data_IF_265670786492
#
_entry.id   IF_265670786492
#
_cell.length_a   1.000
_cell.length_b   1.000
_cell.length_c   1.000
_cell.angle_alpha   90.00
_cell.angle_beta   90.00
_cell.angle_gamma   90.00
#
_symmetry.space_group_name_H-M   'P 1'
#
loop_
_entity.id
_entity.type
_entity.pdbx_description
1 polymer ?
#
# COMPACT_ATOMS: atom_id res chain seq x y z
N UNK A 1 17.50 2.83 -9.36
CA UNK A 1 17.08 2.40 -8.10
C UNK A 1 16.32 1.00 -8.27
N UNK A 2 16.19 0.16 -7.02
CA UNK A 2 15.25 -1.25 -7.40
C UNK A 2 14.12 -1.62 -6.46
N UNK A 3 12.70 -1.21 -7.19
CA UNK A 3 11.92 -1.64 -6.69
C UNK A 3 11.08 -2.89 -6.65
N UNK A 4 10.97 -3.51 -5.79
CA UNK A 4 10.24 -4.78 -5.47
C UNK A 4 8.80 -5.26 -4.94
N UNK A 5 7.73 -4.70 -5.53
CA UNK A 5 6.37 -5.46 -4.83
C UNK A 5 6.26 -6.51 -4.09
N UNK A 6 5.94 -6.70 -2.76
CA UNK A 6 5.90 -7.79 -2.02
C UNK A 6 5.03 -8.38 -1.99
N UNK A 7 3.91 -7.71 -1.21
CA UNK A 7 2.26 -7.97 -0.59
C UNK A 7 1.59 -6.80 -1.76
N UNK A 8 0.64 -7.52 -2.48
CA UNK A 8 -0.30 -6.50 -2.97
C UNK A 8 -2.05 -7.59 -3.65
N UNK A 9 -3.32 -6.71 -3.42
CA UNK A 9 -4.04 -7.51 -3.95
C UNK A 9 -4.06 -7.99 -5.38
N UNK A 10 -3.64 -7.93 -5.94
CA UNK A 10 -3.03 -8.26 -7.39
C UNK A 10 -2.09 -9.69 -7.25
N UNK A 11 -1.64 -9.87 -6.06
CA UNK A 11 -1.03 -11.09 -5.14
C UNK A 11 -1.78 -11.54 -4.16
N UNK A 12 -3.00 -11.38 -4.49
CA UNK A 12 -4.28 -12.11 -3.59
C UNK A 12 -4.43 -11.72 -1.91
N UNK A 13 -3.32 -10.85 -1.36
CA UNK A 13 -3.52 -10.35 -0.14
C UNK A 13 -3.61 -8.68 0.11
N UNK A 14 -4.39 -7.99 0.87
CA UNK A 14 -4.51 -6.79 1.03
C UNK A 14 -2.78 -6.57 1.60
N UNK A 15 -2.39 -5.58 0.71
CA UNK A 15 -0.91 -4.96 1.05
C UNK A 15 -0.50 -4.02 0.20
N UNK A 16 0.17 -3.35 1.02
CA UNK A 16 1.30 -2.10 -0.50
C UNK A 16 2.75 -2.78 -0.31
N UNK A 17 2.74 -3.51 0.64
CA UNK A 17 4.30 -3.84 1.13
C UNK A 17 5.77 -3.81 0.10
N UNK A 18 6.60 -2.94 -0.48
CA UNK A 18 7.20 -2.53 -0.77
C UNK A 18 8.99 -2.77 -0.69
N UNK A 19 9.54 -3.58 -1.40
CA UNK A 19 11.31 -2.72 -1.11
C UNK A 19 11.71 -2.20 -2.17
N UNK A 20 11.84 -1.02 -1.37
CA UNK A 20 13.08 -0.24 -2.14
C UNK A 20 14.38 0.10 -1.92
N UNK A 21 15.30 -0.57 -2.67
CA UNK A 21 16.68 -0.36 -2.72
C UNK A 21 17.58 0.70 -3.18
N UNK A 22 18.28 1.22 -2.75
CA UNK A 22 19.06 2.36 -3.26
C UNK A 22 20.44 1.98 -3.09
N UNK A 23 21.79 2.55 -3.56
CA UNK A 23 22.79 2.36 -3.16
C UNK A 23 23.20 2.62 -1.88
N UNK A 24 22.30 3.29 -1.16
CA UNK A 24 22.80 4.24 -0.04
C UNK A 24 22.08 3.16 1.02
N UNK A 25 20.79 3.12 0.66
CA UNK A 25 19.35 2.20 1.90
C UNK A 25 18.85 1.63 1.52
N UNK A 26 18.36 0.80 2.21
CA UNK A 26 17.08 -0.31 1.88
C UNK A 26 15.81 0.23 2.57
N UNK A 27 14.78 0.06 1.98
CA UNK A 27 13.70 1.15 2.74
C UNK A 27 12.52 -0.22 2.43
N UNK A 28 12.17 -0.38 3.11
CA UNK A 28 10.66 -1.04 3.47
C UNK A 28 9.60 -0.74 3.48
N UNK A 29 8.93 -0.15 2.62
CA UNK A 29 7.42 0.44 2.93
C UNK A 29 6.48 -0.05 3.48
N UNK A 30 5.71 0.27 3.92
CA UNK A 30 4.51 -0.31 4.94
C UNK A 30 3.93 -1.73 4.36
N UNK A 31 5.21 -2.84 5.68
CA UNK A 31 5.60 -4.29 5.91
C UNK A 31 4.16 -4.50 6.56
N UNK A 32 2.83 -4.37 6.23
CA UNK A 32 1.41 -4.92 6.40
C UNK A 32 1.34 -5.69 5.74
N UNK A 33 0.22 -7.25 6.04
CA UNK A 33 -0.96 -7.65 4.91
C UNK A 33 -1.54 -8.07 6.06
N UNK A 34 -2.76 -8.06 4.93
CA UNK A 34 -4.14 -8.75 5.76
C UNK A 34 -5.20 -9.43 4.83
N UNK A 35 -5.96 -10.54 5.42
CA UNK A 35 -7.31 -10.74 4.58
C UNK A 35 -8.45 -9.85 5.52
N UNK A 36 -9.56 -9.69 4.39
CA UNK A 36 -11.04 -9.44 4.97
C UNK A 36 -11.49 -10.51 5.49
N UNK A 37 -11.83 -10.75 7.39
CA UNK A 37 -12.24 -11.28 7.98
C UNK A 37 -13.75 -12.56 7.23
N UNK A 38 -14.11 -10.97 6.47
CA UNK A 38 -15.90 -11.77 5.72
C UNK A 38 -15.67 -10.55 4.70
N UNK A 39 -15.93 -11.34 3.23
CA UNK A 39 -15.91 -10.77 1.98
C UNK A 39 -17.44 -11.60 1.40
N UNK A 40 -18.70 -10.74 0.64
CA UNK A 40 -19.78 -11.55 0.17
C UNK A 40 -20.32 -12.50 1.28
N UNK A 41 -20.24 -12.32 2.51
CA UNK A 41 -20.80 -12.88 3.39
C UNK A 41 -19.73 -14.46 3.76
N UNK A 42 -18.47 -14.19 3.15
CA UNK A 42 -17.82 -15.73 3.23
C UNK A 42 -16.53 -14.91 4.02
N UNK A 43 -15.94 -16.50 4.35
CA UNK A 43 -14.83 -16.63 5.28
C UNK A 43 -13.53 -16.66 4.03
N UNK A 44 -12.57 -16.10 4.41
CA UNK A 44 -11.16 -16.44 3.33
C UNK A 44 -11.26 -17.47 2.99
N UNK A 45 -10.95 -17.74 1.96
CA UNK A 45 -10.59 -19.15 1.30
C UNK A 45 -9.31 -19.92 1.11
N UNK A 46 -9.20 -20.86 1.72
CA UNK A 46 -7.44 -21.74 1.14
C UNK A 46 -6.62 -21.09 0.59
N UNK A 47 -7.05 -20.59 -0.73
CA UNK A 47 -5.63 -19.38 -1.58
C UNK A 47 -5.89 -18.45 -0.68
N UNK A 48 -6.37 -17.77 0.11
CA UNK A 48 -5.98 -16.24 0.32
C UNK A 48 -4.97 -17.08 1.78
N UNK A 49 -5.39 -17.86 2.35
CA UNK A 49 -4.74 -18.07 3.34
C UNK A 49 -2.90 -18.55 3.30
N UNK A 50 -3.00 -19.05 2.14
CA UNK A 50 -1.88 -19.63 1.53
C UNK A 50 -1.27 -18.40 1.18
N UNK A 51 -1.48 -17.42 0.58
CA UNK A 51 -1.08 -16.30 -0.25
C UNK A 51 -0.83 -15.01 1.43
N UNK A 52 -1.53 -15.40 2.21
CA UNK A 52 -1.27 -14.42 3.05
C UNK A 52 0.05 -14.38 3.77
N UNK A 53 -0.11 -16.55 4.38
CA UNK A 53 1.68 -16.98 5.00
C UNK A 53 2.87 -16.88 4.17
N UNK A 54 2.46 -16.60 2.52
CA UNK A 54 3.79 -16.53 1.69
C UNK A 54 4.54 -15.03 2.20
N UNK A 55 3.12 -14.15 1.65
CA UNK A 55 3.68 -12.89 2.00
C UNK A 55 4.12 -12.54 3.04
N UNK A 56 3.76 -12.88 4.28
CA UNK A 56 4.02 -12.57 5.84
C UNK A 56 5.42 -12.77 5.56
N UNK A 57 5.90 -13.90 5.11
CA UNK A 57 7.31 -14.38 4.73
C UNK A 57 8.73 -13.45 4.22
N UNK A 58 7.83 -13.00 3.05
CA UNK A 58 8.51 -12.72 2.12
C UNK A 58 8.50 -10.98 2.99
N UNK A 59 7.81 -10.63 3.72
CA UNK A 59 7.86 -9.55 4.41
C UNK A 59 8.92 -9.29 5.40
N UNK A 60 8.91 -10.40 6.47
CA UNK A 60 9.74 -11.07 7.06
C UNK A 60 11.01 -11.14 6.58
N UNK A 61 11.72 -11.60 5.64
CA UNK A 61 12.78 -12.21 4.45
C UNK A 61 13.09 -10.24 4.18
N UNK A 62 12.28 -9.62 3.74
CA UNK A 62 12.74 -8.11 3.17
C UNK A 62 13.09 -7.35 4.57
N UNK A 63 12.94 -7.73 5.87
CA UNK A 63 13.53 -6.66 6.40
C UNK A 63 14.68 -7.08 7.09
N UNK A 64 14.76 -8.48 7.09
CA UNK A 64 16.18 -8.90 7.67
C UNK A 64 17.26 -8.06 6.86
N UNK A 65 16.69 -7.27 5.54
CA UNK A 65 17.78 -6.90 4.74
C UNK A 65 17.37 -5.14 4.67
N UNK A 66 16.65 -4.69 5.12
CA UNK A 66 16.52 -3.59 5.55
C UNK A 66 17.05 -2.76 6.16
N UNK A 67 17.39 -1.47 6.34
CA UNK A 67 18.04 -0.46 7.12
C UNK A 67 16.57 0.78 7.72
N UNK A 68 16.11 1.04 6.84
CA UNK A 68 14.64 1.49 6.80
C UNK A 68 13.57 1.08 7.09
N UNK A 69 12.72 1.18 8.27
CA UNK A 69 10.74 0.97 7.63
C UNK A 69 10.10 1.94 7.17
N UNK A 70 9.29 2.31 6.63
CA UNK A 70 8.07 3.31 6.95
C UNK A 70 6.83 2.95 6.98
N UNK A 71 5.81 3.70 7.43
CA UNK A 71 4.24 3.69 7.84
C UNK A 71 3.82 4.48 7.25
N UNK A 72 3.14 4.54 6.16
CA UNK A 72 1.98 5.34 5.54
C UNK A 72 0.97 5.79 6.59
N UNK A 73 0.38 5.02 6.91
CA UNK A 73 -0.33 5.36 8.08
C UNK A 73 -0.93 3.26 8.89
N UNK A 74 -1.74 3.32 9.56
CA UNK A 74 -2.21 2.27 10.67
C UNK A 74 -3.03 1.66 10.04
N UNK A 75 -3.50 0.95 8.84
CA UNK A 75 -4.30 0.06 8.98
C UNK A 75 -2.81 -1.35 8.79
N UNK A 76 -3.77 -2.17 8.85
CA UNK A 76 -2.99 -3.53 9.39
C UNK A 76 -2.20 -4.35 8.30
N UNK A 77 -3.21 -3.79 6.66
CA UNK A 77 -2.21 -4.24 5.73
C UNK A 77 -0.90 -3.12 5.39
N UNK A 78 -1.03 -2.26 6.05
CA UNK A 78 0.41 -1.07 5.90
C UNK A 78 1.39 -1.12 7.63
N UNK A 79 1.00 -1.83 8.47
CA UNK A 79 1.88 -2.05 9.32
C UNK A 79 2.17 -3.65 9.82
N UNK A 80 2.96 -4.08 10.58
CA UNK A 80 2.93 -5.26 11.57
C UNK A 80 2.40 -5.10 12.67
N UNK A 81 1.47 -5.45 13.62
CA UNK A 81 1.21 -5.38 15.05
C UNK A 81 1.80 -6.17 15.86
N UNK A 82 2.50 -6.04 17.24
CA UNK A 82 2.81 -6.46 18.14
C UNK A 82 1.84 -7.75 18.84
N UNK A 83 1.02 -8.16 18.35
CA UNK A 83 -0.05 -8.81 18.47
C UNK A 83 -0.54 -10.12 17.52
N UNK A 84 -1.04 -11.34 18.49
CA UNK A 84 -0.96 -12.20 17.35
C UNK A 84 -2.64 -12.39 16.63
N UNK A 85 -2.19 -12.06 15.58
CA UNK A 85 -3.93 -12.13 14.33
C UNK A 85 -3.82 -12.72 13.28
N UNK A 86 -4.89 -13.61 13.09
CA UNK A 86 -4.96 -14.40 12.32
C UNK A 86 -4.95 -14.02 11.19
N UNK A 87 -5.54 -12.98 10.47
CA UNK A 87 -6.31 -12.64 9.78
C UNK A 87 -4.78 -11.76 8.98
N UNK A 88 -3.87 -11.13 9.99
CA UNK A 88 -2.80 -10.41 9.67
C UNK A 88 -1.19 -11.49 9.58
N UNK A 89 -1.46 -12.75 9.38
CA UNK A 89 -0.35 -14.03 9.64
C UNK A 89 0.63 -13.00 10.55
N UNK A 90 0.54 -12.35 11.74
CA UNK A 90 1.33 -11.99 12.65
C UNK A 90 1.28 -12.63 14.02
N UNK A 91 2.35 -12.46 14.53
CA UNK A 91 3.09 -12.61 16.04
C UNK A 91 3.64 -11.51 16.41
N UNK A 92 4.06 -10.90 17.89
CA UNK A 92 5.16 -10.49 18.27
C UNK A 92 6.48 -10.62 17.58
N UNK A 93 6.65 -11.77 17.36
CA UNK A 93 7.80 -12.33 16.91
C UNK A 93 8.30 -12.13 15.64
N UNK A 94 7.20 -11.95 14.61
CA UNK A 94 6.83 -11.57 13.29
C UNK A 94 7.78 -9.74 13.38
N UNK A 95 6.95 -9.30 14.65
CA UNK A 95 6.85 -7.82 14.90
C UNK A 95 8.18 -7.33 14.67
N UNK A 96 9.16 -7.90 15.62
CA UNK A 96 10.11 -8.15 16.41
C UNK A 96 11.50 -8.28 15.05
N UNK A 97 11.07 -8.91 14.18
CA UNK A 97 11.80 -9.62 13.28
C UNK A 97 11.81 -8.29 11.96
N UNK A 98 10.47 -7.67 11.92
CA UNK A 98 10.53 -6.45 10.77
C UNK A 98 11.13 -4.94 11.80
N UNK A 99 11.04 -4.97 12.97
CA UNK A 99 11.45 -3.78 13.19
C UNK A 99 12.65 -4.03 13.83
N UNK A 100 12.90 -4.61 14.39
CA UNK A 100 14.34 -4.49 15.95
C UNK A 100 15.77 -4.25 14.79
N UNK A 101 16.29 -3.58 15.61
CA UNK A 101 17.70 -2.54 14.82
C UNK A 101 17.27 -1.76 13.83
N UNK A 102 16.15 -1.51 13.25
CA UNK A 102 15.79 -0.34 12.64
C UNK A 102 15.26 1.19 12.51
N UNK A 103 15.71 1.93 11.82
CA UNK A 103 14.71 3.33 11.68
C UNK A 103 13.97 3.16 11.14
N UNK A 104 12.29 3.73 11.87
CA UNK A 104 11.10 3.50 11.67
C UNK A 104 11.03 5.29 11.59
N UNK A 105 10.28 5.52 10.10
CA UNK A 105 10.03 6.42 9.45
C UNK A 105 8.14 6.19 9.44
N UNK A 106 7.21 6.66 10.36
CA UNK A 106 5.88 6.45 10.33
C UNK A 106 5.32 7.77 10.30
N UNK A 107 3.80 7.75 10.11
CA UNK A 107 2.95 8.79 10.24
C UNK A 107 2.74 9.36 11.53
N UNK A 108 2.62 10.31 12.17
CA UNK A 108 2.56 10.90 13.60
C UNK A 108 1.37 10.20 13.89
N UNK A 109 1.32 9.62 15.30
CA UNK A 109 0.36 8.53 15.92
C UNK A 109 -0.76 9.87 16.48
N UNK A 110 -0.48 10.80 16.21
CA UNK A 110 -1.58 11.81 17.37
C UNK A 110 -1.92 12.98 16.59
N UNK A 111 -1.52 13.13 15.62
CA UNK A 111 -1.96 14.29 14.41
C UNK A 111 -2.88 14.09 13.15
N UNK A 112 -3.41 14.61 12.50
CA UNK A 112 -4.41 14.33 11.52
C UNK A 112 -4.77 13.13 11.29
N UNK A 113 -5.23 12.43 12.16
CA UNK A 113 -5.63 11.00 12.76
C UNK A 113 -6.92 10.99 12.81
N UNK A 114 -7.40 8.69 12.78
CA UNK A 114 -8.97 9.03 13.65
C UNK A 114 -8.29 8.10 14.86
N UNK A 115 -9.36 7.61 15.42
CA UNK A 115 -9.35 7.30 16.80
C UNK A 115 -8.97 5.74 16.59
N UNK A 116 -9.52 5.04 15.61
CA UNK A 116 -8.70 3.89 15.07
C UNK A 116 -7.57 3.57 14.71
N UNK A 117 -7.12 4.21 14.05
CA UNK A 117 -5.62 4.55 13.57
C UNK A 117 -4.88 5.10 14.83
N UNK A 118 -5.38 5.95 15.78
CA UNK A 118 -4.51 6.52 16.51
C UNK A 118 -4.27 5.48 17.84
N UNK A 119 -5.26 4.16 17.97
CA UNK A 119 -5.37 2.74 18.87
C UNK A 119 -4.51 2.15 18.52
N UNK A 120 -4.01 1.93 17.21
CA UNK A 120 -3.10 1.34 16.51
C UNK A 120 -1.21 1.36 16.64
N UNK A 121 -1.48 2.87 16.20
CA UNK A 121 0.23 3.98 16.64
C UNK A 121 0.22 3.67 18.13
N UNK A 122 -0.22 4.03 18.90
CA UNK A 122 -0.49 3.64 20.48
C UNK A 122 0.19 2.13 20.74
N UNK A 123 -0.56 1.10 20.11
CA UNK A 123 -0.33 -0.27 20.28
C UNK A 123 1.14 -0.93 19.39
N UNK A 124 1.62 0.02 18.42
CA UNK A 124 2.94 -0.44 17.75
C UNK A 124 3.87 0.50 18.50
N UNK A 125 3.88 1.92 19.03
CA UNK A 125 4.80 2.10 19.74
C UNK A 125 4.80 1.59 21.09
N UNK A 126 3.59 1.00 21.77
CA UNK A 126 4.11 0.07 23.09
C UNK A 126 4.97 -1.09 22.82
N UNK A 127 4.77 -1.85 21.31
CA UNK A 127 5.84 -2.66 21.15
C UNK A 127 7.02 -2.71 20.90
N UNK A 128 7.01 -1.16 20.57
CA UNK A 128 8.72 -0.98 20.22
C UNK A 128 9.44 -0.64 21.14
N UNK A 129 8.62 0.04 22.46
CA UNK A 129 9.45 0.29 23.17
C UNK A 129 10.82 -0.71 23.69
N UNK A 130 10.35 -2.14 23.87
CA UNK A 130 11.59 -2.73 24.27
C UNK A 130 12.31 -3.17 22.78
N UNK A 131 12.95 -2.15 21.97
CA UNK A 131 13.42 -2.92 20.82
C UNK A 131 14.46 -1.80 20.43
N UNK A 132 15.58 -2.23 19.92
CA UNK A 132 16.64 -1.30 19.49
C UNK A 132 16.36 -0.75 18.48
N UNK A 133 15.29 0.22 18.33
CA UNK A 133 15.04 1.60 17.07
C UNK A 133 15.24 2.80 17.46
N UNK A 134 15.24 3.40 16.21
CA UNK A 134 14.98 4.71 16.22
C UNK A 134 13.57 4.55 15.44
N UNK A 135 13.04 5.82 16.49
CA UNK A 135 11.62 6.26 15.40
C UNK A 135 11.98 7.87 15.17
N UNK A 136 11.04 8.40 14.14
CA UNK A 136 11.04 9.17 13.47
C UNK A 136 9.41 9.51 12.94
N UNK A 137 8.79 10.76 13.45
CA UNK A 137 7.65 11.10 12.99
C UNK A 137 7.73 11.85 11.42
N UNK A 138 7.45 11.03 10.43
CA UNK A 138 7.37 11.48 8.72
C UNK A 138 6.59 12.46 8.30
N UNK A 139 5.17 12.83 8.78
CA UNK A 139 4.60 13.91 8.07
C UNK A 139 5.26 15.31 7.78
N UNK A 140 5.64 15.84 6.94
CA UNK A 140 5.84 16.81 5.75
C UNK A 140 7.65 17.26 5.86
N UNK A 141 7.78 15.96 6.28
CA UNK A 141 9.83 15.90 6.47
C UNK A 141 10.19 14.81 5.23
N UNK A 142 11.60 15.12 5.65
CA UNK A 142 12.38 14.54 4.53
C UNK A 142 13.84 14.54 5.70
N UNK A 143 14.23 12.99 4.70
CA UNK A 143 15.49 12.12 5.71
C UNK A 143 16.46 11.99 4.62
N UNK A 144 17.93 11.79 4.79
CA UNK A 144 18.83 11.74 4.10
C UNK A 144 19.24 10.45 4.67
N UNK A 145 20.15 9.34 3.40
CA UNK A 145 20.98 8.73 4.00
C UNK A 145 22.01 8.43 2.60
N UNK A 146 23.47 9.06 3.15
CA UNK A 146 24.02 9.56 1.84
C UNK A 146 23.12 10.26 0.61
N UNK A 147 23.37 9.57 -0.39
CA UNK A 147 22.97 10.78 -1.88
C UNK A 147 21.30 10.24 -1.76
N UNK A 148 20.97 9.30 -1.11
CA UNK A 148 19.25 9.06 -0.83
C UNK A 148 18.36 9.78 -0.49
N UNK A 149 17.36 10.72 -0.91
CA UNK A 149 16.54 11.34 0.04
C UNK A 149 15.03 10.46 -0.03
N UNK A 150 14.93 10.74 0.97
CA UNK A 150 13.08 10.01 1.38
C UNK A 150 12.58 11.31 1.84
N UNK A 151 10.91 11.87 1.03
CA UNK A 151 10.75 12.84 1.46
C UNK A 151 9.07 12.48 1.57
N UNK A 152 8.23 12.58 2.77
CA UNK A 152 7.39 12.75 3.18
C UNK A 152 6.21 13.50 2.68
N UNK A 153 5.24 13.57 2.57
CA UNK A 153 3.66 14.38 2.10
C UNK A 153 3.64 14.86 3.31
N UNK A 154 3.27 16.19 2.97
CA UNK A 154 1.90 16.55 4.21
C UNK A 154 0.66 15.34 4.33
N UNK A 155 0.39 15.30 5.16
CA UNK A 155 -1.14 14.46 5.65
C UNK A 155 -1.88 14.38 4.65
N UNK A 156 -2.32 13.71 4.00
CA UNK A 156 -3.42 13.57 2.71
C UNK A 156 -4.17 13.06 3.20
N UNK A 157 -5.88 12.99 2.93
CA UNK A 157 -7.23 12.69 3.51
C UNK A 157 -7.17 10.94 2.71
N UNK A 158 -6.92 10.08 3.62
CA UNK A 158 -7.54 8.35 2.75
C UNK A 158 -9.02 8.26 2.13
N UNK A 159 -8.61 8.44 1.48
CA UNK A 159 -9.85 8.91 -0.03
C UNK A 159 -10.42 10.30 -0.03
N UNK A 160 -11.58 10.24 -0.41
CA UNK A 160 -12.25 12.07 -0.16
C UNK A 160 -12.35 12.17 0.89
N UNK A 161 -11.55 13.73 1.02
CA UNK A 161 -11.99 14.46 2.46
C UNK A 161 -13.43 14.72 3.04
N UNK A 162 -13.32 14.61 4.11
CA UNK A 162 -14.24 14.29 5.27
C UNK A 162 -14.43 13.59 5.51
N UNK A 163 -14.10 12.19 5.41
CA UNK A 163 -14.21 11.07 5.19
C UNK A 163 -13.55 10.95 6.58
N UNK A 164 -13.88 9.51 7.42
CA UNK A 164 -13.74 9.02 8.74
C UNK A 164 -12.20 8.19 8.83
N UNK A 165 -12.28 8.34 7.37
CA UNK A 165 -11.05 7.22 6.93
C UNK A 165 -9.71 7.39 7.72
N UNK A 166 -8.93 8.64 8.00
CA UNK A 166 -8.01 9.18 8.58
C UNK A 166 -7.13 10.19 7.40
N UNK A 167 -5.81 9.94 7.44
CA UNK A 167 -4.73 10.45 6.50
C UNK A 167 -3.93 10.15 6.68
N UNK A 168 -3.03 9.46 5.33
CA UNK A 168 -1.43 8.84 4.66
C UNK A 168 -1.21 9.50 4.41
N UNK A 169 0.45 9.32 3.88
CA UNK A 169 1.85 10.00 3.52
C UNK A 169 1.58 9.25 2.39
N UNK A 170 2.20 9.94 1.48
CA UNK A 170 2.67 9.24 0.18
C UNK A 170 4.70 9.53 0.96
N UNK A 171 5.59 8.69 0.04
CA UNK A 171 6.89 8.59 0.31
C UNK A 171 7.56 9.03 -0.81
N UNK A 172 8.06 9.83 -1.59
CA UNK A 172 9.14 9.91 -2.05
C UNK A 172 10.21 9.27 -2.64
N UNK A 173 11.20 8.35 -2.72
CA UNK A 173 12.31 8.25 -2.79
C UNK A 173 12.92 8.73 -4.09
N UNK A 174 14.35 9.32 -3.35
CA UNK A 174 15.10 10.44 -5.03
C UNK A 174 16.63 9.62 -4.52
N UNK A 175 16.91 9.50 -5.79
CA UNK A 175 18.71 8.95 -5.52
C UNK A 175 19.23 9.36 -7.29
N UNK A 176 19.52 10.19 -6.93
CA UNK A 176 20.12 11.17 -8.60
C UNK A 176 19.27 11.48 -9.00
N UNK A 177 19.22 11.46 -10.28
CA UNK A 177 17.60 12.02 -10.99
C UNK A 177 16.88 10.50 -11.42
N UNK A 178 16.64 9.54 -10.17
CA UNK A 178 16.11 8.70 -10.23
C UNK A 178 14.96 9.20 -9.10
N UNK A 179 13.52 9.37 -9.20
CA UNK A 179 12.46 9.19 -8.45
C UNK A 179 11.30 7.89 -8.53
N UNK A 180 10.93 7.79 -7.25
CA UNK A 180 9.55 6.65 -7.34
C UNK A 180 8.95 7.28 -5.93
N UNK A 181 7.56 7.37 -6.48
CA UNK A 181 6.66 8.04 -5.68
C UNK A 181 6.00 6.64 -5.21
N UNK A 182 5.91 5.96 -3.72
CA UNK A 182 4.85 5.34 -3.20
C UNK A 182 3.80 6.17 -1.98
N UNK A 183 2.40 6.52 -3.27
CA UNK A 183 1.37 7.26 -2.92
C UNK A 183 0.41 6.44 -1.93
N UNK A 184 0.77 5.53 -1.13
CA UNK A 184 -0.07 4.66 -0.54
C UNK A 184 -1.92 4.81 -1.06
N UNK A 185 -2.52 4.87 0.09
CA UNK A 185 -4.10 5.18 -0.06
C UNK A 185 -4.85 6.39 -0.14
N UNK A 186 -4.14 7.30 -1.12
CA UNK A 186 -4.38 8.28 -1.54
C UNK A 186 -5.93 8.22 -2.91
N UNK A 187 -6.09 6.87 -2.94
CA UNK A 187 -7.42 6.27 -4.26
C UNK A 187 -7.26 6.63 -4.79
N UNK A 188 -6.10 6.98 -5.93
CA UNK A 188 -6.08 7.32 -7.60
C UNK A 188 -5.72 8.95 -7.94
N UNK A 189 -5.15 9.31 -7.14
CA UNK A 189 -5.75 9.77 -5.79
C UNK A 189 -6.91 10.85 -6.45
N UNK A 190 -8.07 10.90 -4.89
CA UNK A 190 -8.71 11.62 -5.05
C UNK A 190 -8.91 13.35 -4.71
N UNK A 191 -8.04 13.54 -4.48
CA UNK A 191 -7.63 14.82 -3.62
C UNK A 191 -6.39 15.14 -4.50
N UNK A 192 -6.67 16.72 -5.39
CA UNK A 192 -5.52 17.34 -6.67
C UNK A 192 -4.36 17.75 -5.85
N UNK A 193 -4.29 18.27 -4.72
CA UNK A 193 -3.53 18.29 -3.83
C UNK A 193 -2.37 17.48 -3.73
N UNK A 194 -2.76 15.78 -3.69
CA UNK A 194 -2.07 14.64 -3.93
C UNK A 194 -1.50 14.61 -4.92
N UNK A 195 -2.13 14.83 -6.02
CA UNK A 195 -1.80 14.57 -7.27
C UNK A 195 -0.67 15.79 -7.71
N UNK A 196 -0.67 17.02 -7.86
CA UNK A 196 0.06 18.26 -7.55
C UNK A 196 1.60 17.70 -7.02
N UNK A 197 1.45 17.50 -5.75
CA UNK A 197 2.26 17.22 -4.27
C UNK A 197 3.45 15.48 -5.67
N UNK A 198 2.72 14.81 -6.19
CA UNK A 198 3.52 13.63 -6.63
C UNK A 198 4.06 14.11 -8.25
N UNK A 199 3.29 14.55 -8.68
CA UNK A 199 3.58 15.02 -10.20
C UNK A 199 4.75 15.95 -9.93
N UNK A 200 4.89 17.16 -8.79
CA UNK A 200 5.99 18.47 -8.77
C UNK A 200 7.86 17.76 -8.58
N UNK A 201 7.74 16.00 -7.84
CA UNK A 201 8.38 15.13 -7.75
C UNK A 201 9.17 14.28 -9.49
N UNK A 202 8.06 15.02 -9.97
CA UNK A 202 8.93 14.28 -11.49
C UNK A 202 9.46 12.63 -11.29
N UNK A 203 8.60 11.53 -10.92
CA UNK A 203 8.68 10.24 -10.49
C UNK A 203 8.49 9.30 -11.99
N UNK A 204 9.83 8.54 -12.00
CA UNK A 204 9.49 8.06 -12.64
C UNK A 204 8.12 6.36 -12.66
N UNK A 205 8.13 6.45 -11.75
CA UNK A 205 7.31 5.07 -11.15
C UNK A 205 6.64 5.59 -10.22
N UNK A 206 4.70 5.20 -9.95
CA UNK A 206 4.17 5.72 -9.09
C UNK A 206 3.77 4.49 -8.61
N UNK A 207 3.14 4.30 -7.43
CA UNK A 207 2.90 2.92 -6.58
C UNK A 207 1.28 3.45 -6.10
N UNK A 208 0.39 3.22 -6.17
CA UNK A 208 -0.77 3.79 -5.67
C UNK A 208 -1.79 2.91 -5.42
N UNK A 209 -2.89 3.44 -4.26
CA UNK A 209 -3.82 2.15 -4.30
C UNK A 209 -5.06 3.43 -5.47
N UNK A 210 -5.54 2.11 -6.29
CA UNK A 210 -7.00 2.85 -6.97
C UNK A 210 -7.81 3.30 -6.13
N UNK A 211 -9.07 3.70 -6.89
CA UNK A 211 -10.66 4.05 -6.27
C UNK A 211 -11.26 2.86 -5.41
N UNK A 212 -12.08 2.53 -4.64
CA UNK A 212 -12.73 1.62 -4.17
C UNK A 212 -13.65 1.11 -4.57
N UNK A 213 -13.94 0.73 -5.80
CA UNK A 213 -14.78 0.68 -6.91
C UNK A 213 -16.04 -0.03 -6.25
N UNK A 214 -15.40 -0.99 -5.89
CA UNK A 214 -16.87 -1.88 -5.01
C UNK A 214 -17.76 -1.02 -3.87
N UNK A 215 -17.09 0.09 -3.41
CA UNK A 215 -17.60 0.96 -2.82
C UNK A 215 -18.65 2.01 -3.58
N UNK A 216 -18.66 2.24 -4.85
CA UNK A 216 -19.03 3.39 -5.38
C UNK A 216 -20.75 3.28 -4.78
N UNK A 217 -20.90 4.78 -5.02
CA UNK A 217 -22.58 5.08 -4.90
C UNK A 217 -23.02 4.53 -3.05
N UNK A 218 -22.06 4.25 -2.08
CA UNK A 218 -22.20 3.71 -0.94
C UNK A 218 -21.21 4.61 0.22
N UNK A 219 -20.08 4.12 0.35
CA UNK A 219 -19.14 4.88 0.91
C UNK A 219 -18.01 5.22 0.26
N UNK A 220 -18.11 5.43 -0.93
CA UNK A 220 -17.35 5.54 -2.30
C UNK A 220 -18.10 6.98 -3.28
N UNK A 221 -18.25 8.39 -2.88
CA UNK A 221 -19.08 9.07 -4.09
C UNK A 221 -18.85 9.10 -5.78
N UNK A 222 -19.76 9.11 -6.59
CA UNK A 222 -19.27 8.84 -7.64
C UNK A 222 -18.45 10.00 -8.11
N UNK A 223 -18.85 11.57 -7.80
CA UNK A 223 -17.48 12.68 -8.03
C UNK A 223 -16.35 12.36 -7.79
N UNK A 224 -15.70 11.73 -6.72
CA UNK A 224 -14.89 10.97 -6.07
C UNK A 224 -14.09 10.30 -7.11
N UNK A 225 -14.96 9.31 -7.84
CA UNK A 225 -14.49 8.34 -8.88
C UNK A 225 -13.88 8.94 -9.98
N UNK A 226 -15.17 9.99 -10.36
CA UNK A 226 -14.49 10.79 -11.52
C UNK A 226 -12.92 11.76 -11.49
N UNK A 227 -13.31 12.43 -10.28
CA UNK A 227 -12.27 13.08 -9.54
C UNK A 227 -10.66 12.17 -9.59
N UNK A 228 -10.58 10.76 -9.61
CA UNK A 228 -9.54 9.85 -8.97
C UNK A 228 -9.20 9.69 -10.72
N UNK A 229 -10.15 9.48 -11.43
CA UNK A 229 -9.56 8.79 -13.01
C UNK A 229 -9.01 9.99 -13.91
N UNK A 230 -9.76 11.57 -13.80
CA UNK A 230 -8.96 12.45 -14.37
C UNK A 230 -7.62 13.01 -13.88
N UNK A 231 -7.31 12.42 -12.72
CA UNK A 231 -6.02 12.32 -11.68
C UNK A 231 -5.23 11.59 -12.42
N UNK A 232 -5.81 10.17 -12.46
CA UNK A 232 -5.14 9.16 -12.76
C UNK A 232 -4.50 9.54 -14.55
N UNK A 233 -5.51 9.84 -15.33
CA UNK A 233 -5.12 9.91 -16.18
C UNK A 233 -3.84 11.32 -16.88
N UNK A 234 -4.03 12.30 -16.06
CA UNK A 234 -2.80 13.20 -15.97
C UNK A 234 -1.55 12.48 -15.47
N UNK A 235 -1.78 11.53 -14.37
CA UNK A 235 -0.46 10.55 -14.17
C UNK A 235 -0.18 9.92 -14.89
N UNK A 236 -0.34 9.13 -15.14
CA UNK A 236 -0.32 7.91 -16.26
C UNK A 236 0.43 8.99 -17.89
N UNK A 237 -0.14 10.14 -18.46
CA UNK A 237 0.96 11.31 -19.05
C UNK A 237 1.96 11.45 -18.75
N UNK A 238 2.24 11.50 -17.03
CA UNK A 238 3.49 12.36 -16.70
C UNK A 238 4.58 11.15 -15.86
N UNK A 239 4.08 9.85 -16.02
CA UNK A 239 4.59 8.79 -15.29
C UNK A 239 5.69 7.89 -16.51
N UNK A 240 6.49 7.30 -16.33
CA UNK A 240 6.84 6.28 -17.23
C UNK A 240 6.40 4.81 -16.50
N UNK A 241 5.85 4.94 -15.28
CA UNK A 241 4.89 3.45 -15.03
C UNK A 241 4.39 4.31 -13.85
N UNK A 242 2.88 3.70 -13.82
CA UNK A 242 1.80 3.92 -13.19
C UNK A 242 1.28 2.17 -12.45
N UNK A 243 1.99 2.31 -11.01
CA UNK A 243 1.50 0.74 -10.67
C UNK A 243 0.20 1.33 -9.95
N UNK A 244 -0.72 0.68 -10.54
CA UNK A 244 -2.51 0.83 -10.47
C UNK A 244 -2.34 -0.34 -9.50
N UNK A 245 -2.86 -0.71 -7.89
CA UNK A 245 -3.14 -1.97 -7.18
C UNK A 245 -4.10 -1.39 -5.71
N UNK A 246 -3.69 -2.52 -5.02
CA UNK A 246 -4.72 -2.33 -3.92
C UNK A 246 -6.40 -2.69 -3.82
N UNK A 247 -6.60 -1.23 -3.44
CA UNK A 247 -8.07 -1.03 -3.22
C UNK A 247 -9.08 -1.80 -4.85
N UNK A 248 -8.27 -0.60 -5.83
CA UNK A 248 -9.10 -1.11 -6.62
C UNK A 248 -9.50 -3.18 -7.58
N UNK A 249 -7.83 -3.59 -7.49
CA UNK A 249 -8.52 -5.02 -7.82
C UNK A 249 -9.18 -5.97 -7.02
N UNK A 250 -9.58 -5.20 -5.74
CA UNK A 250 -10.96 -5.64 -5.19
C UNK A 250 -12.56 -5.72 -5.69
N UNK A 251 -12.28 -5.29 -6.97
CA UNK A 251 -13.52 -5.38 -7.85
C UNK A 251 -13.10 -5.83 -9.12
N UNK A 252 -14.07 -7.05 -9.28
CA UNK A 252 -13.78 -7.82 -10.41
C UNK A 252 -14.06 -7.15 -11.75
N UNK A 253 -13.53 -7.21 -13.24
CA UNK A 253 -12.98 -6.46 -14.06
C UNK A 253 -12.91 -4.88 -13.55
N UNK A 254 -11.92 -4.38 -13.05
CA UNK A 254 -11.43 -3.18 -12.41
C UNK A 254 -11.16 -2.61 -13.49
N UNK A 255 -10.00 -3.17 -14.57
CA UNK A 255 -9.39 -2.41 -15.69
C UNK A 255 -10.51 -2.55 -16.61
N UNK A 256 -11.28 -2.79 -17.15
CA UNK A 256 -12.86 -2.54 -17.66
C UNK A 256 -13.05 -1.51 -17.26
N UNK A 257 -13.40 -1.13 -15.82
CA UNK A 257 -14.12 -0.44 -15.44
C UNK A 257 -13.18 1.27 -15.36
N UNK A 258 -11.98 0.87 -15.58
CA UNK A 258 -11.11 1.93 -15.45
C UNK A 258 -10.46 2.47 -17.10
N UNK A 259 -11.07 2.00 -17.94
CA UNK A 259 -10.60 1.31 -19.25
C UNK A 259 -9.68 2.72 -19.60
N UNK A 260 -10.37 3.90 -19.64
CA UNK A 260 -9.83 5.56 -19.78
C UNK A 260 -8.67 5.44 -19.06
N UNK A 261 -8.23 4.95 -17.81
CA UNK A 261 -7.24 5.33 -17.35
C UNK A 261 -5.55 4.22 -18.01
N UNK A 262 -5.95 2.99 -18.70
CA UNK A 262 -5.34 1.91 -19.07
C UNK A 262 -5.35 2.25 -20.38
N UNK A 263 -5.81 3.04 -21.10
CA UNK A 263 -5.71 3.35 -22.60
C UNK A 263 -4.07 4.29 -22.88
N UNK A 264 -3.94 4.14 -20.84
CA UNK A 264 -2.49 5.50 -21.04
C UNK A 264 -1.22 4.37 -21.81
N UNK A 265 -1.81 2.86 -21.91
CA UNK A 265 -0.84 1.86 -21.80
C UNK A 265 0.80 1.65 -21.12
N UNK A 266 0.49 1.99 -20.06
CA UNK A 266 1.82 2.56 -18.65
C UNK A 266 1.32 1.90 -17.37
N UNK A 267 -0.35 2.04 -17.65
CA UNK A 267 -0.83 1.23 -16.31
C UNK A 267 -0.46 0.02 -15.99
N UNK A 268 -0.25 -0.28 -15.01
CA UNK A 268 0.04 -1.92 -14.31
C UNK A 268 -0.63 -2.07 -12.97
N UNK A 269 0.02 -3.49 -12.98
CA UNK A 269 -0.43 -3.80 -11.28
C UNK A 269 1.13 -4.47 -10.89
N UNK A 270 0.91 -5.00 -9.66
CA UNK A 270 2.10 -5.14 -9.00
C UNK A 270 2.57 -6.70 -9.66
N UNK A 271 1.38 -7.51 -9.64
CA UNK A 271 1.72 -8.79 -10.80
C UNK A 271 2.43 -8.56 -11.80
N UNK A 272 2.01 -7.78 -12.72
CA UNK A 272 2.58 -7.28 -13.68
C UNK A 272 4.13 -6.67 -14.09
N UNK A 273 4.59 -5.92 -12.89
CA UNK A 273 5.89 -5.71 -12.30
C UNK A 273 6.73 -7.03 -12.18
N UNK A 274 6.17 -7.96 -11.86
CA UNK A 274 7.15 -9.07 -11.18
C UNK A 274 7.01 -9.97 -12.84
N UNK A 275 6.39 -10.03 -13.29
CA UNK A 275 6.30 -11.18 -14.43
C UNK A 275 5.46 -11.99 -13.92
N UNK A 276 4.21 -11.95 -12.95
CA UNK A 276 3.22 -13.57 -12.39
C UNK A 276 1.94 -13.04 -13.20
N UNK A 277 1.08 -14.38 -12.94
CA UNK A 277 0.06 -13.73 -12.81
C UNK A 277 -0.87 -12.63 -11.62
N UNK A 278 -1.91 -12.18 -12.21
CA UNK A 278 -2.54 -11.61 -11.31
C UNK A 278 -3.81 -12.67 -10.45
N UNK A 279 -3.59 -12.46 -9.31
CA UNK A 279 -4.34 -13.55 -8.23
C UNK A 279 -5.35 -12.67 -7.35
N UNK A 280 -6.47 -11.61 -8.19
CA UNK A 280 -7.12 -11.57 -7.16
C UNK A 280 -7.91 -12.11 -6.22
N UNK A 281 -7.38 -12.85 -5.07
CA UNK A 281 -8.64 -13.85 -5.05
C UNK A 281 -9.58 -12.85 -3.56
N UNK A 282 -9.76 -11.95 -3.23
CA UNK A 282 -10.61 -11.39 -2.14
C UNK A 282 -11.76 -11.30 -3.48
N UNK A 283 -11.64 -10.38 -4.53
CA UNK A 283 -12.60 -9.87 -5.20
C UNK A 283 -13.88 -11.28 -5.98
N UNK A 284 -12.84 -12.78 -6.34
CA UNK A 284 -13.32 -13.84 -6.62
C UNK A 284 -13.22 -14.79 -5.59
N UNK A 285 -13.87 -14.34 -4.37
CA UNK A 285 -13.64 -15.57 -3.12
C UNK A 285 -15.12 -16.37 -3.25
N UNK A 286 -16.01 -15.43 -4.01
CA UNK A 286 -17.71 -16.30 -4.01
C UNK A 286 -17.63 -17.60 -4.77
N UNK A 287 -16.77 -17.73 -5.89
CA UNK A 287 -15.96 -18.17 -6.74
C UNK A 287 -15.23 -19.68 -6.07
N UNK A 288 -14.32 -18.95 -5.43
CA UNK A 288 -13.10 -19.96 -5.25
C UNK A 288 -14.38 -20.67 -3.61
N UNK A 289 -14.86 -20.56 -3.47
CA UNK A 289 -16.03 -21.36 -2.13
C UNK A 289 -16.75 -22.12 -3.26
N UNK A 290 -16.98 -22.02 -4.66
CA UNK A 290 -18.08 -22.99 -4.98
C UNK A 290 -16.97 -24.10 -5.86
N UNK A 291 -16.13 -23.75 -5.56
CA UNK A 291 -14.27 -24.71 -6.08
C UNK A 291 -14.04 -24.11 -7.85
N UNK A 292 -14.06 -22.74 -8.33
CA UNK A 292 -13.74 -22.36 -9.12
C UNK A 292 -12.06 -22.26 -9.40
N UNK A 293 -11.89 -23.01 -10.30
CA UNK A 293 -10.11 -22.48 -10.08
C UNK A 293 -9.93 -21.59 -11.44
N UNK A 294 -8.98 -20.41 -10.60
CA UNK A 294 -8.65 -19.42 -10.91
C UNK A 294 -9.57 -18.48 -11.82
N UNK A 295 -11.12 -17.95 -11.32
CA UNK A 295 -12.16 -17.49 -12.12
C UNK A 295 -11.64 -15.69 -12.56
N UNK A 296 -11.13 -15.54 -12.19
CA UNK A 296 -10.16 -14.14 -12.66
C UNK A 296 -9.66 -14.54 -14.26
N UNK A 297 -9.44 -15.44 -14.77
CA UNK A 297 -9.13 -16.02 -16.37
C UNK A 297 -9.86 -15.49 -17.10
N UNK A 298 -11.50 -15.56 -17.09
CA UNK A 298 -12.77 -16.06 -17.59
C UNK A 298 -13.00 -14.67 -18.24
N UNK A 299 -12.60 -13.35 -17.23
CA UNK A 299 -13.19 -11.62 -17.64
C UNK A 299 -12.58 -11.29 -18.16
#
# INVERSE_FOLDING_TARGET
MKVRPIGFESLGVRSMATLIETPDVKVLVDPGVSLAPKRYGLPPAEQEWKALEKVRREITSAADKADVITISHYHYDHHTPFSERKYDACTPDDAIAVYDGKTILMKHPEENINKSQAGRAASLLKGLEDLDVNIEYADDRTFRFGDTVLEFSPPFPHGPEGTRLGYVLCLAVKHGDDTVVHASDVQGPVEKEALEWILDRSPRLVLISGPPLYLLGFRFPKAALESAVENMIEMAKNVETLLLDHHVVRQKGYREKLREVYEAGNVVSAADVLGTEETPLEAYRRELHEGEEAPWRRS
#
